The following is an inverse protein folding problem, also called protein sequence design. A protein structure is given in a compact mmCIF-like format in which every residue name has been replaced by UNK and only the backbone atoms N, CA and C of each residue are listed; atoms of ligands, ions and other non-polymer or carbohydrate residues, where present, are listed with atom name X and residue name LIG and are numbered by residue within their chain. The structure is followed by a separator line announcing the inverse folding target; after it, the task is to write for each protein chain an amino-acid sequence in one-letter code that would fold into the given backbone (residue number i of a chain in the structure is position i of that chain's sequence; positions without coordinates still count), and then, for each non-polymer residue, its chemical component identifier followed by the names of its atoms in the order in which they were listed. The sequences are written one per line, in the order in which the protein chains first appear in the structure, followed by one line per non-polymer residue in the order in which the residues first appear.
data_IF_116764305099
#
_entry.id   IF_116764305099
#
_cell.length_a   1.000
_cell.length_b   1.000
_cell.length_c   1.000
_cell.angle_alpha   90.00
_cell.angle_beta   90.00
_cell.angle_gamma   90.00
#
_symmetry.space_group_name_H-M   'P 1'
#
loop_
_entity.id
_entity.type
_entity.pdbx_description
1 polymer ?
#
# COMPACT_ATOMS: atom_id res chain seq x y z
N UNK A 1 -1.10 -24.35 33.07
CA UNK A 1 -1.47 -23.18 32.77
C UNK A 1 -2.07 -23.22 31.07
N UNK A 2 -3.20 -23.19 29.69
CA UNK A 2 -3.41 -23.16 28.91
C UNK A 2 -2.96 -22.24 28.50
N UNK A 3 -2.14 -21.97 27.45
CA UNK A 3 -1.91 -21.01 26.70
C UNK A 3 -2.49 -20.41 25.84
N UNK A 4 -3.45 -19.74 26.33
CA UNK A 4 -4.89 -19.13 25.08
C UNK A 4 -3.78 -17.94 24.48
N UNK A 5 -3.09 -18.65 22.92
CA UNK A 5 -2.94 -17.80 22.16
C UNK A 5 -4.41 -16.53 21.36
N UNK A 6 -4.07 -15.43 22.27
CA UNK A 6 -5.14 -14.24 21.79
C UNK A 6 -4.70 -14.07 20.33
N UNK A 7 -5.37 -14.33 19.37
CA UNK A 7 -5.22 -13.86 17.93
C UNK A 7 -5.39 -12.45 17.83
N UNK A 8 -4.77 -11.52 17.06
CA UNK A 8 -4.71 -10.29 17.26
C UNK A 8 -6.22 -10.07 16.67
N UNK A 9 -6.24 -8.98 17.15
CA UNK A 9 -7.71 -7.65 17.01
C UNK A 9 -7.55 -6.98 15.20
N UNK A 10 -8.66 -7.18 14.94
CA UNK A 10 -8.69 -6.76 13.42
C UNK A 10 -8.10 -5.10 13.68
N UNK A 11 -8.27 -4.16 14.32
CA UNK A 11 -7.55 -3.09 14.50
C UNK A 11 -6.01 -3.72 13.98
N UNK A 12 -5.33 -4.27 15.27
CA UNK A 12 -3.68 -4.93 15.22
C UNK A 12 -3.36 -5.51 13.23
N UNK A 13 -4.04 -6.55 13.60
CA UNK A 13 -4.08 -7.45 11.73
C UNK A 13 -4.27 -5.61 10.80
N UNK A 14 -5.03 -4.73 10.64
CA UNK A 14 -5.30 -3.61 9.98
C UNK A 14 -3.71 -2.60 10.09
N UNK A 15 -3.22 -2.91 11.31
CA UNK A 15 -2.26 -1.51 11.25
C UNK A 15 -0.81 -2.53 11.00
N UNK A 16 -1.07 -3.56 11.37
CA UNK A 16 0.38 -4.51 10.60
C UNK A 16 0.45 -4.40 9.23
N UNK A 17 -1.10 -4.79 8.76
CA UNK A 17 -1.05 -4.81 6.84
C UNK A 17 -0.23 -3.20 6.32
N UNK A 18 -1.29 -2.48 7.31
CA UNK A 18 -0.73 -1.17 6.43
C UNK A 18 0.87 -0.66 6.93
N UNK A 19 1.32 -1.00 8.07
CA UNK A 19 2.85 -0.52 8.05
C UNK A 19 3.58 -1.57 7.05
N UNK A 20 3.39 -2.78 6.87
CA UNK A 20 3.85 -3.59 5.43
C UNK A 20 3.66 -2.83 4.10
N UNK A 21 2.69 -2.49 3.71
CA UNK A 21 2.29 -1.55 2.73
C UNK A 21 3.20 -0.37 2.59
N UNK A 22 3.06 0.52 3.71
CA UNK A 22 4.02 1.52 3.64
C UNK A 22 5.58 1.26 3.37
N UNK A 23 5.76 -0.10 3.76
CA UNK A 23 6.98 -0.14 3.43
C UNK A 23 7.45 -0.42 2.00
N UNK A 24 7.06 -1.42 1.76
CA UNK A 24 6.46 -1.53 -0.03
C UNK A 24 6.80 -0.25 -0.74
N UNK A 25 5.83 1.00 -0.43
CA UNK A 25 5.89 2.06 -1.18
C UNK A 25 7.22 3.21 -0.59
N UNK A 26 7.63 2.47 0.51
CA UNK A 26 9.08 3.15 0.98
C UNK A 26 10.12 2.88 -0.39
N UNK A 27 10.23 1.20 -0.29
CA UNK A 27 11.25 0.68 -0.97
C UNK A 27 10.89 1.10 -2.39
N UNK A 28 9.81 1.20 -2.97
CA UNK A 28 9.43 1.88 -4.33
C UNK A 28 10.02 3.64 -4.74
N UNK A 29 9.91 4.04 -3.48
CA UNK A 29 10.07 5.35 -3.79
C UNK A 29 11.20 5.44 -4.02
N UNK A 30 12.43 4.93 -2.93
CA UNK A 30 14.08 4.97 -3.13
C UNK A 30 14.35 4.59 -3.69
N UNK A 31 13.91 3.26 -4.67
CA UNK A 31 14.34 2.75 -6.44
C UNK A 31 14.54 4.67 -7.13
N UNK A 32 13.08 4.83 -7.38
CA UNK A 32 12.93 5.70 -8.38
C UNK A 32 13.19 6.97 -8.22
N UNK A 33 13.65 7.20 -6.76
CA UNK A 33 14.15 8.68 -6.48
C UNK A 33 16.48 8.43 -6.61
N UNK A 34 16.43 6.86 -6.95
CA UNK A 34 17.87 7.16 -7.59
C UNK A 34 17.38 6.96 -9.24
N UNK A 35 16.77 6.72 -9.89
CA UNK A 35 16.49 7.27 -11.60
C UNK A 35 16.28 8.57 -11.65
N UNK A 36 15.59 9.33 -10.74
CA UNK A 36 15.04 10.77 -10.64
C UNK A 36 15.39 11.69 -9.97
N UNK A 37 16.90 12.05 -10.27
CA UNK A 37 17.44 13.08 -9.56
C UNK A 37 16.63 14.70 -9.21
N UNK A 38 16.96 15.32 -8.24
CA UNK A 38 16.27 16.26 -8.16
C UNK A 38 14.67 16.60 -7.87
N UNK A 39 14.10 14.87 -7.66
CA UNK A 39 12.43 15.00 -7.84
C UNK A 39 12.82 14.58 -6.15
N UNK A 40 11.82 15.43 -5.54
CA UNK A 40 11.25 14.96 -3.85
C UNK A 40 10.60 13.74 -3.48
N UNK A 41 11.47 12.87 -2.96
CA UNK A 41 10.56 11.57 -2.31
C UNK A 41 9.52 11.81 -2.08
N UNK A 42 8.54 12.99 -1.30
CA UNK A 42 7.50 13.31 -1.08
C UNK A 42 6.36 13.39 -2.05
N UNK A 43 6.51 13.52 -3.57
CA UNK A 43 6.33 13.97 -4.99
C UNK A 43 5.96 12.64 -5.45
N UNK A 44 7.40 11.93 -5.72
CA UNK A 44 7.14 10.07 -5.80
C UNK A 44 6.28 9.46 -5.12
N UNK A 45 6.43 9.74 -4.19
CA UNK A 45 5.23 9.15 -3.22
C UNK A 45 4.05 9.16 -3.46
N UNK A 46 4.06 10.62 -3.41
CA UNK A 46 2.41 10.59 -3.60
C UNK A 46 2.17 10.20 -5.38
N UNK A 47 2.53 10.25 -6.04
CA UNK A 47 2.12 9.90 -7.48
C UNK A 47 2.60 8.23 -7.92
N UNK A 48 3.21 7.24 -6.86
CA UNK A 48 2.94 5.96 -6.63
C UNK A 48 1.62 5.75 -5.91
N UNK A 49 1.54 6.87 -5.27
CA UNK A 49 0.01 6.23 -4.42
C UNK A 49 -1.30 6.73 -4.74
N UNK A 50 -1.45 7.90 -5.19
CA UNK A 50 -2.43 9.11 -5.59
C UNK A 50 -2.42 8.70 -7.21
N UNK A 51 -2.02 8.08 -8.08
CA UNK A 51 -1.94 7.73 -9.37
C UNK A 51 -2.35 6.07 -9.88
N UNK A 52 -3.04 5.61 -8.82
CA UNK A 52 -3.48 4.09 -8.98
C UNK A 52 -4.47 4.71 -9.77
N UNK A 53 -5.07 4.35 -11.15
CA UNK A 53 -6.21 4.06 -11.68
C UNK A 53 -7.32 2.69 -10.02
N UNK A 54 -8.41 3.61 -9.89
CA UNK A 54 -9.14 2.36 -9.16
C UNK A 54 -9.18 2.28 -7.82
N UNK A 55 -10.13 2.60 -7.18
CA UNK A 55 -10.47 1.75 -5.53
C UNK A 55 -10.58 0.72 -6.47
N UNK A 56 -10.09 -0.17 -5.71
CA UNK A 56 -10.69 -2.33 -5.45
C UNK A 56 -11.26 -2.18 -6.32
N UNK A 57 -12.81 -1.60 -6.19
CA UNK A 57 -13.94 -1.65 -6.78
C UNK A 57 -14.15 -1.29 -8.33
N UNK A 58 -13.39 -0.24 -8.34
CA UNK A 58 -13.36 0.22 -10.15
C UNK A 58 -12.56 -0.89 -10.89
N UNK A 59 -11.77 -1.22 -10.40
CA UNK A 59 -10.73 -2.47 -10.70
C UNK A 59 -11.24 -3.67 -11.36
N UNK A 60 -12.31 -4.35 -9.82
CA UNK A 60 -13.36 -4.84 -10.16
C UNK A 60 -14.20 -4.75 -11.40
N UNK A 61 -14.82 -3.45 -11.55
CA UNK A 61 -15.87 -3.40 -12.48
C UNK A 61 -15.15 -3.81 -13.84
N UNK A 62 -13.94 -3.17 -13.82
CA UNK A 62 -13.44 -3.02 -15.59
C UNK A 62 -12.94 -4.70 -15.41
N UNK A 63 -12.92 -5.42 -14.62
CA UNK A 63 -12.18 -6.64 -14.70
C UNK A 63 -13.25 -7.96 -14.98
N UNK A 64 -14.82 -7.96 -14.10
CA UNK A 64 -15.78 -8.03 -13.99
C UNK A 64 -16.94 -8.12 -15.33
N UNK A 65 -16.16 -7.39 -16.79
CA UNK A 65 -16.55 -7.07 -17.38
C UNK A 65 -18.05 -6.30 -17.43
N UNK A 66 -18.75 -6.10 -16.17
CA UNK A 66 -19.67 -4.96 -15.74
C UNK A 66 -19.79 -3.44 -16.28
N UNK A 67 -19.61 -3.61 -17.62
CA UNK A 67 -20.15 -2.19 -18.50
C UNK A 67 -21.33 -2.20 -18.94
#
# INVERSE_FOLDING_TARGET
MKSTRNSPSLEERIKAIRAEIATVIDARVETVARDSPGVPKGVIRNLLTARAPSCACAQYLELSGEQ
#
